data_IF_701665114341
#
_entry.id   IF_701665114341
#
_cell.length_a   1.000
_cell.length_b   1.000
_cell.length_c   1.000
_cell.angle_alpha   90.00
_cell.angle_beta   90.00
_cell.angle_gamma   90.00
#
_symmetry.space_group_name_H-M   'P 1'
#
loop_
_entity.id
_entity.type
_entity.pdbx_description
1 polymer ?
#
# COMPACT_ATOMS: atom_id res chain seq x y z
N UNK A 1 19.10 19.77 -25.17
CA UNK A 1 19.93 20.02 -26.31
C UNK A 1 20.60 20.29 -24.66
N UNK A 2 21.97 20.41 -24.17
CA UNK A 2 22.95 20.73 -23.11
C UNK A 2 23.20 21.62 -23.02
N UNK A 3 22.72 22.26 -21.58
CA UNK A 3 23.41 23.85 -21.52
C UNK A 3 24.72 24.23 -21.56
N UNK A 4 26.44 23.05 -21.25
CA UNK A 4 27.13 22.75 -22.54
C UNK A 4 27.25 23.59 -23.65
N UNK A 5 26.07 23.86 -24.38
CA UNK A 5 26.67 23.94 -25.49
C UNK A 5 26.05 25.13 -25.97
N UNK A 6 25.43 26.13 -25.36
CA UNK A 6 25.07 27.43 -25.02
C UNK A 6 26.47 28.07 -24.74
N UNK A 7 27.31 28.07 -24.00
CA UNK A 7 28.53 28.73 -23.41
C UNK A 7 29.49 28.57 -24.24
N UNK A 8 30.30 27.77 -24.92
CA UNK A 8 30.84 27.40 -25.96
C UNK A 8 30.70 28.19 -27.71
N UNK A 9 29.33 28.45 -27.75
CA UNK A 9 28.81 29.38 -28.46
C UNK A 9 29.10 31.49 -28.40
N UNK A 10 29.15 31.22 -27.13
CA UNK A 10 29.32 32.86 -26.25
C UNK A 10 30.56 33.51 -26.63
N UNK A 11 31.49 32.20 -26.44
CA UNK A 11 33.16 32.27 -25.99
C UNK A 11 33.88 32.60 -27.80
N UNK A 12 32.99 32.04 -28.58
CA UNK A 12 33.74 31.80 -30.48
C UNK A 12 33.54 33.41 -31.00
N UNK A 13 32.51 34.44 -30.18
CA UNK A 13 31.86 36.03 -30.55
C UNK A 13 32.70 36.58 -29.86
N UNK A 14 33.19 36.81 -29.07
CA UNK A 14 34.27 38.26 -28.72
C UNK A 14 35.81 37.97 -29.07
N UNK A 15 36.18 37.17 -29.79
CA UNK A 15 37.73 37.16 -30.56
C UNK A 15 37.98 38.49 -31.28
N UNK A 16 37.88 39.77 -31.42
CA UNK A 16 38.58 40.75 -31.62
C UNK A 16 39.19 41.68 -30.61
N UNK A 17 40.36 41.48 -30.68
CA UNK A 17 41.48 42.78 -29.81
C UNK A 17 41.03 44.22 -29.93
N UNK A 18 40.63 44.70 -28.27
CA UNK A 18 40.90 45.40 -28.21
C UNK A 18 39.33 45.96 -27.41
N UNK A 19 38.64 45.17 -27.59
CA UNK A 19 37.02 45.38 -26.33
C UNK A 19 37.67 44.93 -24.96
N UNK A 20 37.60 44.09 -24.97
CA UNK A 20 37.42 43.34 -23.34
C UNK A 20 38.55 44.27 -22.52
N UNK A 21 39.54 45.00 -22.40
CA UNK A 21 40.36 46.09 -21.87
C UNK A 21 39.59 46.42 -21.57
N UNK A 22 38.95 47.58 -22.45
CA UNK A 22 37.82 48.83 -21.93
C UNK A 22 37.01 48.52 -20.76
N UNK A 23 35.69 47.12 -21.02
CA UNK A 23 35.02 47.14 -20.21
C UNK A 23 35.11 46.62 -19.14
N UNK A 24 36.32 46.22 -18.83
CA UNK A 24 37.61 45.36 -17.65
C UNK A 24 37.66 47.06 -16.68
N UNK A 25 38.60 47.95 -17.60
CA UNK A 25 38.24 49.02 -17.14
C UNK A 25 37.31 50.15 -16.31
N UNK A 26 35.87 49.69 -17.15
CA UNK A 26 34.66 50.21 -16.94
C UNK A 26 33.92 49.95 -15.52
N UNK A 27 34.05 48.30 -15.38
CA UNK A 27 33.91 48.16 -14.23
C UNK A 27 34.52 48.24 -12.87
N UNK A 28 35.76 47.96 -13.37
CA UNK A 28 36.76 47.99 -11.92
C UNK A 28 36.36 49.70 -11.20
N UNK A 29 36.23 50.86 -12.13
CA UNK A 29 35.98 51.87 -11.63
C UNK A 29 34.77 52.22 -11.33
N UNK A 30 33.84 51.31 -12.10
CA UNK A 30 32.17 51.81 -10.93
C UNK A 30 31.90 50.78 -9.82
N UNK A 31 32.78 50.07 -9.77
CA UNK A 31 33.11 49.47 -8.00
C UNK A 31 34.17 50.41 -7.27
N UNK A 32 34.91 51.39 -7.43
CA UNK A 32 34.98 52.54 -7.06
C UNK A 32 35.09 53.79 -6.58
N UNK A 33 33.17 53.88 -7.53
CA UNK A 33 32.89 55.52 -7.34
C UNK A 33 31.16 54.86 -6.66
N UNK A 34 31.18 53.76 -6.27
CA UNK A 34 30.01 53.82 -5.42
C UNK A 34 30.26 52.88 -3.99
N UNK A 35 31.23 53.62 -3.00
CA UNK A 35 30.84 52.49 -1.87
C UNK A 35 29.67 52.23 -1.21
N UNK A 36 28.36 52.75 -1.42
CA UNK A 36 27.04 52.76 -0.59
C UNK A 36 26.14 52.20 -0.65
N UNK A 37 26.46 51.13 -1.80
CA UNK A 37 24.83 49.53 -2.29
C UNK A 37 25.44 48.42 -1.59
N UNK A 38 25.09 48.32 -0.09
CA UNK A 38 24.94 47.01 -0.39
C UNK A 38 24.25 45.97 -0.39
N UNK A 39 25.10 44.81 -1.69
CA UNK A 39 24.38 43.79 -2.16
C UNK A 39 23.43 43.25 -0.98
N UNK A 40 22.25 43.70 -0.90
CA UNK A 40 21.55 42.67 0.07
C UNK A 40 20.91 41.45 -0.74
N UNK A 41 21.75 40.18 -0.67
CA UNK A 41 21.63 39.29 -1.60
C UNK A 41 20.60 38.87 -0.52
N UNK A 42 19.01 39.26 -0.98
CA UNK A 42 17.98 38.67 0.04
C UNK A 42 17.59 36.57 -0.75
N UNK A 43 18.45 35.97 -0.02
CA UNK A 43 18.25 34.57 0.45
C UNK A 43 16.58 34.87 -0.27
N UNK A 44 15.97 33.96 -1.17
CA UNK A 44 14.31 33.59 -1.41
C UNK A 44 14.10 33.15 0.09
N UNK A 45 13.63 33.53 1.00
CA UNK A 45 13.30 32.60 2.03
C UNK A 45 12.45 31.67 1.42
N UNK A 46 12.43 30.71 1.32
CA UNK A 46 11.57 29.75 0.65
C UNK A 46 10.53 29.26 1.79
N UNK A 47 9.38 29.99 1.37
CA UNK A 47 8.02 29.93 1.98
C UNK A 47 7.79 28.70 2.35
N UNK A 48 7.33 27.86 3.74
CA UNK A 48 7.63 26.39 4.12
C UNK A 48 6.31 26.27 2.73
N UNK A 49 6.46 24.90 2.00
CA UNK A 49 5.61 24.83 1.14
C UNK A 49 4.49 24.45 2.52
N UNK A 50 3.44 24.49 2.03
CA UNK A 50 1.97 24.45 3.10
C UNK A 50 1.38 23.27 2.61
N UNK A 51 1.81 22.09 3.02
CA UNK A 51 0.92 20.93 2.66
C UNK A 51 -0.55 20.53 2.95
N UNK A 52 -0.79 21.16 2.25
CA UNK A 52 -2.60 21.01 2.45
C UNK A 52 -3.68 19.47 1.67
N UNK A 53 -4.41 19.09 2.76
CA UNK A 53 -5.14 18.10 2.10
C UNK A 53 -6.67 18.52 2.14
N UNK A 54 -7.34 17.99 1.31
CA UNK A 54 -9.02 18.06 1.75
C UNK A 54 -9.33 17.10 0.52
N UNK A 55 -10.72 16.20 1.81
CA UNK A 55 -11.53 15.62 1.41
C UNK A 55 -12.08 15.57 0.11
N UNK A 56 -11.75 14.92 -0.93
CA UNK A 56 -12.74 14.63 -2.38
C UNK A 56 -13.33 13.52 -2.23
N UNK A 57 -14.01 12.92 -1.51
CA UNK A 57 -14.37 11.53 -1.65
C UNK A 57 -15.75 11.58 -2.40
N UNK A 58 -16.48 12.21 -2.04
CA UNK A 58 -17.87 12.23 -2.73
C UNK A 58 -17.36 13.05 -4.24
N UNK A 59 -17.02 13.86 -4.33
CA UNK A 59 -16.41 14.62 -5.83
C UNK A 59 -15.42 13.26 -6.53
N UNK A 60 -14.77 12.60 -6.13
CA UNK A 60 -14.06 11.46 -6.71
C UNK A 60 -14.95 10.65 -6.68
N UNK A 61 -16.27 10.97 -6.44
CA UNK A 61 -17.37 9.56 -6.99
C UNK A 61 -16.88 8.19 -6.17
N UNK A 62 -16.03 8.15 -5.22
CA UNK A 62 -16.05 7.13 -4.05
C UNK A 62 -17.06 7.08 -3.05
N UNK A 63 -17.70 6.36 -2.97
CA UNK A 63 -19.31 5.46 -2.71
C UNK A 63 -19.34 4.27 -1.33
N UNK A 64 -17.98 3.95 -1.40
CA UNK A 64 -17.45 2.76 -0.46
C UNK A 64 -18.18 3.22 1.30
N UNK A 65 -18.27 1.85 1.75
CA UNK A 65 -18.68 2.10 3.56
C UNK A 65 -18.32 0.70 3.78
N UNK A 66 -17.58 0.98 5.07
CA UNK A 66 -16.89 -0.23 5.73
C UNK A 66 -17.99 -0.65 6.86
N UNK A 67 -17.55 -2.19 6.71
CA UNK A 67 -18.82 -2.99 7.03
C UNK A 67 -18.36 -3.86 7.98
N UNK A 68 -17.97 -3.80 9.45
CA UNK A 68 -16.98 -4.34 10.00
C UNK A 68 -17.93 -5.42 10.75
N UNK A 69 -19.44 -5.61 10.34
CA UNK A 69 -20.29 -6.46 11.04
C UNK A 69 -21.20 -6.39 11.92
N UNK A 70 -20.74 -5.28 13.05
CA UNK A 70 -21.06 -5.24 14.43
C UNK A 70 -22.52 -4.60 14.49
N UNK A 71 -22.95 -5.33 15.56
CA UNK A 71 -25.23 -5.78 15.46
C UNK A 71 -25.17 -6.21 17.28
N UNK A 72 -23.92 -5.36 18.36
CA UNK A 72 -24.22 -5.57 19.69
C UNK A 72 -23.49 -7.00 20.33
N UNK A 73 -22.68 -8.05 19.89
CA UNK A 73 -22.20 -8.78 20.30
C UNK A 73 -20.52 -8.49 20.48
N UNK A 74 -20.34 -6.99 20.47
CA UNK A 74 -18.80 -7.21 20.42
C UNK A 74 -18.23 -7.95 20.29
N UNK A 75 -18.25 -8.55 18.97
CA UNK A 75 -16.78 -9.54 18.76
C UNK A 75 -15.50 -8.44 18.36
N UNK A 76 -14.27 -9.11 18.53
CA UNK A 76 -13.37 -8.74 18.47
C UNK A 76 -13.07 -8.23 17.33
N UNK A 77 -13.30 -8.90 16.33
CA UNK A 77 -13.00 -8.48 14.60
C UNK A 77 -13.98 -7.34 14.11
N UNK A 78 -14.77 -6.71 15.13
CA UNK A 78 -15.56 -5.78 14.48
C UNK A 78 -14.37 -4.30 15.09
N UNK A 79 -13.55 -4.74 15.46
CA UNK A 79 -12.39 -3.49 16.09
C UNK A 79 -11.93 -2.84 15.03
N UNK A 80 -11.67 -3.96 14.43
CA UNK A 80 -10.41 -3.93 13.80
C UNK A 80 -11.02 -2.76 12.38
N UNK A 81 -10.14 -2.05 11.24
CA UNK A 81 -10.31 -1.60 10.18
C UNK A 81 -10.09 -2.50 9.28
N UNK A 82 -10.04 -2.60 7.79
CA UNK A 82 -9.77 -3.01 6.79
C UNK A 82 -8.96 -2.40 6.33
N UNK A 83 -8.27 -2.87 5.27
CA UNK A 83 -6.67 -2.30 4.49
C UNK A 83 -7.27 -1.48 2.80
N UNK A 84 -6.20 -1.00 2.37
CA UNK A 84 -6.51 -0.66 1.29
C UNK A 84 -5.25 -0.43 0.55
N UNK A 85 -5.55 -0.48 -0.88
CA UNK A 85 -4.32 -0.43 -1.95
C UNK A 85 -4.36 0.58 -2.91
N UNK A 86 -3.54 1.03 -3.42
CA UNK A 86 -3.44 1.73 -4.81
C UNK A 86 -3.05 0.28 -5.60
N UNK A 87 -3.52 0.53 -6.76
CA UNK A 87 -2.21 -0.42 -7.94
C UNK A 87 -3.21 -0.05 -9.70
N UNK A 88 -2.31 -0.22 -10.60
CA UNK A 88 -2.64 0.06 -11.65
C UNK A 88 -3.18 -1.55 -12.31
N UNK A 89 -3.98 -1.93 -12.09
CA UNK A 89 -4.49 -3.11 -12.34
C UNK A 89 -4.92 -3.61 -14.37
N UNK A 90 -5.16 -2.73 -14.56
CA UNK A 90 -5.06 -2.54 -16.14
C UNK A 90 -3.78 -2.03 -16.95
N UNK A 91 -2.72 -1.63 -16.28
CA UNK A 91 -1.56 -1.30 -16.94
C UNK A 91 -1.60 0.22 -17.85
N UNK A 92 -2.84 1.52 -17.05
CA UNK A 92 -2.82 2.54 -17.77
C UNK A 92 -2.27 3.29 -17.24
N UNK A 93 -0.81 3.66 -16.56
CA UNK A 93 0.01 4.04 -16.51
C UNK A 93 -0.87 5.26 -15.07
N UNK A 94 -2.10 4.82 -14.48
CA UNK A 94 -2.84 5.38 -13.10
C UNK A 94 -3.22 4.92 -12.33
N UNK A 95 -2.92 4.90 -10.22
CA UNK A 95 -3.66 4.44 -9.71
C UNK A 95 -4.80 4.08 -9.49
N UNK A 96 -5.43 3.13 -9.61
CA UNK A 96 -6.79 2.66 -8.76
C UNK A 96 -6.79 2.45 -7.45
N UNK A 97 -8.19 2.19 -7.05
CA UNK A 97 -7.90 2.11 -5.44
C UNK A 97 -8.76 0.84 -4.97
N UNK A 98 -7.93 0.22 -4.35
CA UNK A 98 -8.73 -1.39 -3.80
C UNK A 98 -9.05 -0.58 -2.30
N UNK A 99 -10.53 -0.94 -2.10
CA UNK A 99 -10.88 -0.87 -0.66
C UNK A 99 -11.34 -2.58 -0.08
N UNK A 100 -11.03 -2.86 0.89
CA UNK A 100 -10.90 -4.14 1.11
C UNK A 100 -12.19 -4.09 2.49
N UNK A 101 -13.12 -4.30 2.75
CA UNK A 101 -14.50 -4.85 3.97
C UNK A 101 -14.43 -5.75 4.48
N UNK A 102 -14.83 -6.12 5.68
CA UNK A 102 -15.61 -7.15 6.59
C UNK A 102 -17.20 -7.24 5.98
N UNK A 103 -17.66 -8.67 6.60
CA UNK A 103 -18.67 -8.64 6.29
C UNK A 103 -19.88 -9.17 7.20
N UNK A 104 -21.58 -9.12 7.14
CA UNK A 104 -22.07 -9.65 8.22
C UNK A 104 -21.89 -11.19 8.92
N UNK A 105 -22.08 -11.17 9.86
CA UNK A 105 -22.13 -12.61 11.00
C UNK A 105 -23.43 -13.12 10.15
N UNK A 106 -22.58 -14.82 10.43
CA UNK A 106 -23.83 -15.87 9.86
C UNK A 106 -25.72 -14.79 10.80
N UNK A 107 -26.12 -15.51 10.18
CA UNK A 107 -27.68 -15.26 10.37
C UNK A 107 -28.07 -13.69 10.23
N UNK A 108 -27.50 -13.10 9.34
CA UNK A 108 -27.97 -11.83 9.28
C UNK A 108 -27.90 -11.90 7.74
N UNK A 109 -28.25 -10.04 6.67
CA UNK A 109 -28.42 -10.29 5.84
C UNK A 109 -27.12 -10.57 4.69
N UNK A 110 -27.17 -11.22 4.22
CA UNK A 110 -25.44 -11.24 3.43
C UNK A 110 -25.33 -9.89 3.08
N UNK A 111 -24.15 -9.73 3.24
CA UNK A 111 -23.03 -8.35 2.46
C UNK A 111 -23.21 -8.87 1.42
N UNK A 112 -23.17 -7.79 0.59
CA UNK A 112 -23.23 -7.67 -0.65
C UNK A 112 -21.62 -7.84 -1.95
N UNK A 113 -20.75 -7.25 -0.85
CA UNK A 113 -19.53 -7.65 -1.19
C UNK A 113 -18.50 -7.08 -0.15
N UNK A 114 -17.32 -7.92 -0.03
CA UNK A 114 -16.21 -7.73 0.41
C UNK A 114 -15.05 -7.07 0.41
N UNK A 115 -15.43 -6.62 -0.84
CA UNK A 115 -14.15 -5.49 -1.15
C UNK A 115 -14.90 -4.38 -2.53
N UNK A 116 -14.48 -3.66 -2.50
CA UNK A 116 -14.29 -2.36 -3.83
C UNK A 116 -12.93 -2.08 -4.76
N UNK A 117 -13.20 -2.31 -6.18
CA UNK A 117 -11.77 -1.62 -6.95
C UNK A 117 -12.65 -0.57 -7.43
N UNK A 118 -11.82 0.51 -7.54
CA UNK A 118 -12.58 1.89 -8.22
C UNK A 118 -11.21 2.29 -8.92
N UNK A 119 -11.78 1.85 -10.48
CA UNK A 119 -11.24 2.37 -11.56
C UNK A 119 -10.66 3.94 -11.56
N UNK A 120 -9.57 4.29 -12.02
CA UNK A 120 -8.96 6.06 -12.25
C UNK A 120 -9.88 6.27 -13.31
N UNK A 121 -10.69 6.79 -13.86
CA UNK A 121 -11.10 7.96 -15.05
C UNK A 121 -10.05 8.86 -15.57
N UNK A 122 -8.69 9.15 -15.07
CA UNK A 122 -7.61 9.95 -15.41
C UNK A 122 -8.59 11.82 -15.50
N UNK A 123 -9.52 11.76 -14.91
CA UNK A 123 -10.11 13.24 -14.20
C UNK A 123 -10.55 13.70 -12.85
N UNK A 124 -9.84 12.31 -12.28
CA UNK A 124 -9.47 13.38 -10.62
C UNK A 124 -11.32 12.19 -10.19
N UNK A 125 -11.89 11.63 -11.05
CA UNK A 125 -12.58 10.85 -10.59
C UNK A 125 -12.63 9.13 -10.85
N UNK A 126 -13.39 8.61 -10.15
CA UNK A 126 -13.07 6.69 -10.39
C UNK A 126 -14.69 6.22 -10.36
N UNK A 127 -14.26 5.04 -11.10
CA UNK A 127 -15.75 4.23 -11.60
C UNK A 127 -15.67 2.98 -11.04
N UNK A 128 -16.42 2.37 -10.04
CA UNK A 128 -16.61 0.62 -9.41
C UNK A 128 -16.99 0.18 -10.58
N UNK A 129 -15.43 -0.93 -10.28
CA UNK A 129 -15.25 -1.72 -11.33
C UNK A 129 -15.08 -3.56 -10.75
N UNK A 130 -15.66 -3.38 -9.33
CA UNK A 130 -15.44 -4.39 -9.01
C UNK A 130 -15.94 -5.80 -9.25
N UNK A 131 -17.39 -6.07 -9.88
CA UNK A 131 -18.08 -7.27 -10.46
C UNK A 131 -17.81 -7.41 -11.99
N UNK A 132 -17.26 -5.95 -12.43
CA UNK A 132 -16.43 -6.05 -14.10
C UNK A 132 -15.49 -7.06 -14.08
N UNK A 133 -14.75 -6.78 -13.30
CA UNK A 133 -12.99 -7.36 -12.93
C UNK A 133 -13.08 -9.06 -12.13
N UNK A 134 -14.23 -9.12 -11.74
CA UNK A 134 -14.43 -10.35 -11.00
C UNK A 134 -13.97 -10.46 -9.42
N UNK A 135 -14.04 -9.05 -8.80
CA UNK A 135 -13.61 -8.81 -7.34
C UNK A 135 -15.29 -9.50 -6.53
N UNK A 136 -16.11 -9.42 -7.08
CA UNK A 136 -17.20 -9.70 -6.30
C UNK A 136 -16.83 -10.91 -5.78
N UNK A 137 -16.34 -10.93 -4.10
CA UNK A 137 -16.35 -11.68 -3.30
C UNK A 137 -17.06 -11.44 -2.14
N UNK A 138 -17.45 -12.27 -0.79
CA UNK A 138 -17.80 -12.55 0.63
C UNK A 138 -16.70 -13.16 1.67
N UNK A 139 -15.61 -11.70 1.89
CA UNK A 139 -15.00 -13.04 3.21
C UNK A 139 -14.45 -11.81 4.07
N UNK A 140 -14.37 -11.64 4.70
CA UNK A 140 -14.56 -11.10 6.26
C UNK A 140 -12.54 -10.30 6.25
N UNK A 141 -12.56 -9.48 5.16
CA UNK A 141 -11.10 -9.03 4.78
C UNK A 141 -10.42 -7.85 5.44
N UNK A 142 -8.96 -8.15 6.01
CA UNK A 142 -8.48 -7.77 6.51
C UNK A 142 -7.92 -6.87 6.08
N UNK A 143 -6.42 -6.80 5.12
CA UNK A 143 -5.04 -6.32 4.78
C UNK A 143 -5.40 -6.67 3.34
N UNK A 144 -4.86 -6.34 2.76
CA UNK A 144 -3.94 -6.84 0.86
C UNK A 144 -2.97 -6.04 0.78
N UNK A 145 -1.98 -6.67 0.03
CA UNK A 145 -0.68 -6.83 -0.60
C UNK A 145 -1.11 -7.26 -2.26
N UNK A 146 -0.13 -6.05 -3.01
CA UNK A 146 -0.11 -6.01 -4.27
C UNK A 146 1.39 -6.57 -4.66
N UNK A 147 1.56 -7.23 -5.68
CA UNK A 147 2.73 -8.18 -6.43
C UNK A 147 2.29 -8.73 -7.61
N UNK A 148 2.93 -8.57 -8.35
CA UNK A 148 2.87 -9.51 -9.46
C UNK A 148 3.79 -10.88 -9.11
N UNK A 149 3.36 -11.63 -8.59
CA UNK A 149 3.82 -12.66 -8.09
C UNK A 149 4.33 -14.14 -9.12
N UNK A 150 4.04 -13.77 -10.34
CA UNK A 150 3.99 -15.05 -11.11
C UNK A 150 5.31 -14.38 -12.39
N UNK A 151 5.52 -13.25 -12.53
CA UNK A 151 6.20 -12.22 -13.36
C UNK A 151 5.50 -11.90 -14.84
N UNK A 152 4.42 -11.81 -14.52
CA UNK A 152 3.27 -11.94 -15.96
C UNK A 152 3.07 -10.72 -16.68
N UNK A 153 3.59 -9.86 -15.64
CA UNK A 153 3.44 -8.17 -16.16
C UNK A 153 2.22 -7.44 -15.67
N UNK A 154 1.46 -8.42 -15.00
CA UNK A 154 0.41 -7.97 -14.17
C UNK A 154 0.04 -7.85 -12.54
N UNK A 155 -0.05 -6.69 -11.97
CA UNK A 155 -0.25 -6.97 -10.29
C UNK A 155 -1.47 -8.02 -10.13
N UNK A 156 -1.47 -8.99 -9.05
CA UNK A 156 -2.28 -9.88 -9.08
C UNK A 156 -1.90 -8.82 -7.34
N UNK A 157 -3.21 -9.90 -6.11
CA UNK A 157 -3.92 -9.34 -5.07
C UNK A 157 -4.09 -9.83 -4.38
N UNK A 158 -2.83 -10.04 -3.08
CA UNK A 158 -3.50 -10.93 -1.65
C UNK A 158 -4.47 -10.42 -0.67
N UNK A 159 -5.31 -11.48 -0.20
CA UNK A 159 -6.19 -10.69 1.09
C UNK A 159 -6.20 -11.15 1.90
N UNK A 160 -5.63 -11.06 3.22
CA UNK A 160 -5.91 -11.52 4.59
C UNK A 160 -7.18 -11.21 4.93
N UNK A 161 -7.72 -12.05 5.70
CA UNK A 161 -8.82 -12.63 5.92
C UNK A 161 -9.14 -12.81 7.44
N UNK A 162 -10.30 -12.73 7.69
CA UNK A 162 -10.74 -13.87 9.65
C UNK A 162 -11.08 -15.25 8.30
N UNK A 163 -10.87 -16.16 8.99
CA UNK A 163 -10.41 -17.56 8.18
C UNK A 163 -9.09 -17.50 6.92
N UNK A 164 -9.82 -18.58 5.77
CA UNK A 164 -9.21 -18.45 4.91
C UNK A 164 -8.87 -17.02 4.28
N UNK A 165 -7.30 -16.61 3.54
CA UNK A 165 -6.95 -15.97 3.08
C UNK A 165 -7.69 -15.97 1.51
N UNK A 166 -6.79 -15.33 0.55
CA UNK A 166 -7.23 -15.50 -1.14
C UNK A 166 -6.37 -14.52 -1.81
N UNK A 167 -5.97 -15.04 -2.52
CA UNK A 167 -5.08 -15.21 -3.76
C UNK A 167 -5.82 -14.52 -5.23
N UNK A 168 -5.82 -13.88 -5.92
CA UNK A 168 -6.40 -13.13 -6.92
C UNK A 168 -5.26 -12.93 -8.08
N UNK A 169 -5.37 -14.11 -9.16
CA UNK A 169 -4.61 -13.52 -10.35
C UNK A 169 -4.88 -12.65 -10.99
N UNK A 170 -4.45 -11.85 -11.80
CA UNK A 170 -4.41 -10.70 -12.59
C UNK A 170 -4.37 -11.76 -13.82
N UNK A 171 -5.56 -11.61 -14.72
CA UNK A 171 -5.45 -12.56 -16.17
C UNK A 171 -5.06 -11.83 -17.12
N UNK A 172 -4.49 -10.54 -17.22
CA UNK A 172 -3.80 -9.93 -18.10
C UNK A 172 -4.85 -9.19 -19.30
N UNK A 173 -6.06 -9.45 -19.12
CA UNK A 173 -7.54 -9.00 -19.54
C UNK A 173 -8.10 -8.30 -18.86
N UNK A 174 -7.70 -7.36 -17.51
CA UNK A 174 -8.55 -7.18 -16.43
C UNK A 174 -9.61 -7.42 -15.90
N UNK A 175 -9.10 -8.96 -15.54
CA UNK A 175 -10.04 -9.49 -14.85
C UNK A 175 -9.15 -10.57 -13.40
N UNK A 176 -9.57 -10.59 -12.04
CA UNK A 176 -8.70 -11.32 -11.47
C UNK A 176 -9.72 -12.88 -11.30
N UNK A 177 -9.45 -13.63 -10.59
CA UNK A 177 -9.41 -15.33 -10.95
C UNK A 177 -9.04 -15.46 -9.26
N UNK A 178 -9.65 -16.11 -8.96
CA UNK A 178 -9.24 -16.44 -7.18
C UNK A 178 -8.41 -17.60 -7.71
N UNK A 179 -7.65 -18.04 -7.19
CA UNK A 179 -6.51 -19.13 -7.34
C UNK A 179 -5.69 -19.60 -5.93
N UNK A 180 -6.69 -19.57 -5.03
CA UNK A 180 -5.76 -19.99 -3.40
C UNK A 180 -6.03 -21.13 -3.31
N UNK A 181 -6.78 -21.96 -3.76
CA UNK A 181 -7.03 -23.41 -3.79
C UNK A 181 -5.14 -23.52 -4.49
N UNK A 182 -5.02 -23.58 -5.85
CA UNK A 182 -4.55 -23.80 -6.85
C UNK A 182 -3.18 -23.21 -6.45
N UNK A 183 -2.42 -22.22 -5.99
CA UNK A 183 -1.51 -21.79 -5.85
C UNK A 183 -0.67 -22.46 -4.59
N UNK A 184 -1.66 -23.23 -3.58
CA UNK A 184 -1.01 -23.89 -2.19
C UNK A 184 -0.84 -22.77 -0.99
N UNK A 185 -1.46 -21.57 -0.92
CA UNK A 185 -1.80 -20.53 0.04
C UNK A 185 -2.19 -20.84 0.68
N UNK A 186 -2.70 -21.36 2.09
CA UNK A 186 -2.89 -22.10 3.09
C UNK A 186 -2.81 -21.45 3.92
N UNK A 187 -3.77 -19.99 4.65
CA UNK A 187 -3.74 -19.57 5.88
C UNK A 187 -4.99 -19.43 6.50
N UNK A 188 -5.82 -20.40 6.93
CA UNK A 188 -6.78 -20.41 7.56
C UNK A 188 -7.15 -19.79 8.66
N UNK A 189 -5.82 -19.24 9.30
CA UNK A 189 -6.04 -18.04 10.75
C UNK A 189 -6.62 -17.02 10.70
N UNK A 190 -6.33 -15.91 11.65
CA UNK A 190 -6.70 -14.39 11.19
C UNK A 190 -5.49 -13.40 10.97
N UNK A 191 -5.69 -14.11 9.65
CA UNK A 191 -4.89 -12.69 8.59
C UNK A 191 -4.59 -11.32 9.04
N UNK A 192 -3.75 -10.97 9.46
CA UNK A 192 -3.84 -9.09 9.64
C UNK A 192 -3.03 -8.02 8.63
N UNK A 193 -1.68 -8.54 8.18
CA UNK A 193 -1.06 -7.96 6.85
C UNK A 193 -0.44 -9.16 6.24
N UNK A 194 0.02 -8.53 5.02
CA UNK A 194 0.75 -9.33 4.47
C UNK A 194 2.10 -8.57 3.95
N UNK A 195 2.80 -9.22 3.09
CA UNK A 195 4.03 -8.10 1.89
C UNK A 195 4.54 -9.07 1.11
N UNK A 196 4.42 -8.81 0.01
CA UNK A 196 5.55 -9.55 -1.18
C UNK A 196 7.34 -9.06 -0.81
N UNK A 197 8.31 -9.58 -0.96
CA UNK A 197 9.09 -9.80 -0.97
C UNK A 197 10.06 -11.07 -1.62
N UNK A 198 11.21 -10.76 -2.22
CA UNK A 198 12.09 -11.76 -2.73
C UNK A 198 12.89 -12.17 -1.31
N UNK A 199 12.86 -13.28 -0.26
CA UNK A 199 13.53 -13.54 0.78
C UNK A 199 14.59 -14.48 0.52
N UNK A 200 14.98 -15.30 -0.07
CA UNK A 200 16.10 -16.24 -0.96
C UNK A 200 17.06 -15.68 -2.22
N UNK A 201 16.22 -14.39 -2.48
CA UNK A 201 17.16 -13.68 -3.74
C UNK A 201 17.27 -14.48 -4.82
N UNK A 202 15.64 -15.26 -5.02
CA UNK A 202 15.76 -16.19 -6.91
C UNK A 202 15.32 -15.32 -7.61
N UNK A 203 14.88 -14.05 -7.17
CA UNK A 203 14.06 -13.44 -8.46
C UNK A 203 12.51 -13.47 -8.45
N UNK A 204 12.06 -14.67 -7.92
CA UNK A 204 10.17 -14.90 -7.57
C UNK A 204 10.00 -14.15 -6.23
N UNK A 205 8.91 -13.62 -6.28
CA UNK A 205 8.53 -12.78 -4.86
C UNK A 205 7.62 -13.62 -3.65
N UNK A 206 8.09 -13.88 -2.65
CA UNK A 206 7.73 -14.69 -1.56
C UNK A 206 6.62 -13.40 -0.64
N UNK A 207 5.98 -14.44 0.06
CA UNK A 207 4.81 -13.61 0.77
C UNK A 207 4.62 -13.72 1.97
N UNK A 208 5.00 -13.02 2.87
CA UNK A 208 4.83 -12.95 4.43
C UNK A 208 3.30 -12.30 4.99
N UNK A 209 3.00 -13.42 5.76
CA UNK A 209 1.40 -12.73 6.41
C UNK A 209 1.34 -12.97 7.72
N UNK A 210 1.22 -11.66 8.50
CA UNK A 210 0.98 -11.88 9.85
C UNK A 210 -0.69 -12.00 10.08
N UNK A 211 -0.53 -12.85 11.35
CA UNK A 211 -1.39 -13.70 12.28
C UNK A 211 -2.02 -13.05 13.58
N UNK A 212 -2.88 -12.58 14.06
CA UNK A 212 -3.47 -11.94 15.14
C UNK A 212 -3.41 -12.90 16.43
N UNK A 213 -4.97 -13.08 16.13
CA UNK A 213 -5.32 -14.16 17.70
C UNK A 213 -5.98 -14.94 17.03
N UNK A 214 -6.03 -16.07 17.67
CA UNK A 214 -6.97 -17.47 17.55
C UNK A 214 -8.19 -16.88 18.11
N UNK A 215 -9.19 -16.25 17.05
CA UNK A 215 -10.75 -15.71 17.57
C UNK A 215 -11.32 -16.83 16.35
N UNK A 216 -12.65 -17.03 16.88
CA UNK A 216 -13.52 -17.77 15.98
C UNK A 216 -14.92 -17.29 17.43
N UNK A 217 -16.43 -17.40 16.36
CA UNK A 217 -17.49 -17.22 17.19
C UNK A 217 -17.61 -18.11 18.47
N UNK A 218 -17.39 -19.25 17.93
CA UNK A 218 -17.21 -20.19 18.85
C UNK A 218 -16.33 -20.16 20.28
N UNK A 219 -15.80 -19.37 20.17
CA UNK A 219 -14.21 -19.35 21.16
C UNK A 219 -14.10 -18.34 21.55
N UNK A 220 -15.35 -17.27 21.47
CA UNK A 220 -15.78 -15.74 21.47
C UNK A 220 -15.87 -15.39 23.09
N UNK A 221 -15.06 -14.69 24.11
CA UNK A 221 -14.88 -14.58 24.85
C UNK A 221 -15.87 -13.33 25.60
N UNK A 222 -16.39 -13.94 27.05
CA UNK A 222 -17.39 -12.75 27.77
C UNK A 222 -16.55 -11.59 28.75
N UNK A 223 -15.64 -10.64 28.01
CA UNK A 223 -15.49 -9.34 28.53
C UNK A 223 -16.41 -8.43 28.87
N UNK A 224 -16.20 -8.07 30.26
CA UNK A 224 -16.66 -6.96 30.72
C UNK A 224 -16.22 -5.87 31.85
N UNK A 225 -16.38 -4.39 31.77
CA UNK A 225 -15.70 -3.74 32.17
C UNK A 225 -16.65 -2.99 33.57
N UNK A 226 -18.00 -3.51 33.63
CA UNK A 226 -18.79 -3.30 34.59
C UNK A 226 -19.20 -4.58 35.41
N UNK A 227 -18.84 -6.09 34.80
CA UNK A 227 -18.84 -7.28 35.01
C UNK A 227 -20.69 -7.97 35.27
N UNK A 228 -20.92 -7.01 34.13
CA UNK A 228 -22.32 -7.47 33.91
C UNK A 228 -22.48 -7.11 32.05
N UNK A 229 -22.58 -6.04 31.51
CA UNK A 229 -22.49 -5.73 30.31
C UNK A 229 -20.91 -6.39 29.32
N UNK A 230 -21.71 -7.13 28.21
CA UNK A 230 -20.29 -7.52 27.31
C UNK A 230 -19.57 -6.13 26.94
N UNK A 231 -18.52 -6.14 26.95
CA UNK A 231 -17.10 -5.44 26.22
C UNK A 231 -16.86 -5.75 25.25
N UNK A 232 -15.90 -5.08 24.66
CA UNK A 232 -14.90 -5.79 23.60
C UNK A 232 -13.63 -6.34 24.24
N UNK A 233 -13.27 -7.74 24.18
CA UNK A 233 -12.11 -7.95 24.54
C UNK A 233 -10.69 -7.22 23.85
N UNK A 234 -9.84 -7.47 24.58
CA UNK A 234 -8.15 -7.31 24.42
C UNK A 234 -7.66 -8.35 23.99
N UNK A 235 -6.54 -8.16 23.14
CA UNK A 235 -5.93 -8.98 22.70
C UNK A 235 -4.76 -10.32 23.54
N UNK A 236 -4.79 -9.47 24.68
CA UNK A 236 -4.28 -10.60 25.89
C UNK A 236 -5.13 -11.64 26.64
N UNK A 237 -6.32 -11.39 25.75
CA UNK A 237 -7.74 -12.36 26.23
C UNK A 237 -7.44 -13.70 25.32
N UNK A 238 -6.43 -13.83 24.15
CA UNK A 238 -6.86 -14.76 23.43
C UNK A 238 -4.99 -15.00 23.28
N UNK A 239 -5.30 -16.52 22.68
CA UNK A 239 -3.96 -17.18 21.98
C UNK A 239 -3.33 -16.77 21.33
N UNK A 240 -1.86 -16.27 21.01
CA UNK A 240 -1.38 -15.71 19.75
C UNK A 240 -1.40 -17.06 18.28
N UNK A 241 -0.36 -16.37 17.18
CA UNK A 241 -1.13 -17.32 15.86
C UNK A 241 0.31 -16.69 15.30
N UNK A 242 1.29 -17.56 14.86
CA UNK A 242 2.31 -17.42 13.99
C UNK A 242 1.70 -16.71 12.88
N UNK A 243 3.24 -15.73 12.85
CA UNK A 243 3.17 -15.33 11.39
C UNK A 243 3.55 -16.48 10.30
N UNK A 244 2.95 -16.36 9.02
CA UNK A 244 3.42 -17.33 8.03
C UNK A 244 4.54 -16.57 7.02
N UNK A 245 5.15 -17.62 6.26
CA UNK A 245 6.48 -17.37 5.09
C UNK A 245 5.89 -18.70 4.25
N UNK A 246 6.10 -17.67 2.98
CA UNK A 246 5.35 -18.75 1.91
C UNK A 246 6.58 -18.59 1.25
N UNK A 247 6.77 -19.32 0.76
CA UNK A 247 8.44 -19.55 -0.21
C UNK A 247 7.42 -19.55 -2.11
N UNK A 248 7.59 -18.71 -3.10
CA UNK A 248 7.24 -19.15 -4.20
C UNK A 248 8.48 -19.91 -4.47
N UNK A 249 7.66 -21.23 -5.35
CA UNK A 249 8.38 -21.99 -5.79
C UNK A 249 8.27 -21.63 -7.70
N UNK A 250 8.06 -20.78 -8.36
CA UNK A 250 8.68 -20.29 -10.19
C UNK A 250 7.52 -20.91 -10.88
N UNK A 251 6.36 -21.62 -10.55
CA UNK A 251 5.35 -22.22 -10.95
C UNK A 251 4.36 -21.67 -10.81
N UNK A 252 4.56 -20.63 -10.36
CA UNK A 252 2.80 -19.99 -9.44
C UNK A 252 2.09 -20.55 -8.61
N UNK A 253 2.99 -21.19 -7.83
CA UNK A 253 2.57 -22.20 -6.54
C UNK A 253 3.73 -21.96 -5.22
N UNK A 254 3.13 -21.99 -3.64
CA UNK A 254 3.60 -21.60 -3.02
C UNK A 254 3.91 -22.79 -1.64
N UNK A 255 5.00 -22.58 -1.16
CA UNK A 255 5.23 -23.90 0.18
C UNK A 255 5.33 -22.98 1.96
N UNK A 256 4.76 -23.30 2.26
CA UNK A 256 4.70 -22.76 3.84
C UNK A 256 6.38 -22.75 4.40
N UNK A 257 7.22 -22.07 4.60
CA UNK A 257 8.72 -22.39 5.42
C UNK A 257 8.96 -21.69 6.19
N UNK A 258 7.86 -21.61 6.81
CA UNK A 258 7.16 -20.63 8.44
C UNK A 258 8.18 -21.58 9.67
N UNK A 259 8.47 -22.69 9.23
CA UNK A 259 9.24 -23.24 10.71
C UNK A 259 11.02 -23.39 10.27
N UNK A 260 11.02 -23.58 8.73
CA UNK A 260 12.75 -23.77 8.57
C UNK A 260 13.11 -22.56 7.77
N UNK A 261 12.41 -21.50 8.05
CA UNK A 261 12.95 -20.11 8.44
C UNK A 261 13.18 -19.47 9.28
N UNK A 262 12.76 -20.19 10.44
CA UNK A 262 12.85 -19.61 12.14
C UNK A 262 12.04 -18.45 12.45
N UNK A 263 10.85 -18.30 11.41
CA UNK A 263 9.58 -17.31 11.87
C UNK A 263 8.88 -18.01 13.31
N UNK A 264 8.47 -18.66 12.97
CA UNK A 264 7.70 -19.71 13.96
C UNK A 264 7.41 -19.28 15.31
N UNK A 265 6.39 -18.40 15.38
CA UNK A 265 6.35 -18.09 16.96
C UNK A 265 5.01 -18.23 17.16
N UNK A 266 4.31 -19.18 17.87
CA UNK A 266 2.42 -19.50 18.25
C UNK A 266 2.56 -18.53 19.44
N UNK A 267 2.92 -17.97 20.08
CA UNK A 267 2.72 -16.73 20.70
C UNK A 267 2.46 -15.20 20.32
N UNK A 268 3.21 -14.99 19.23
CA UNK A 268 2.91 -13.58 17.90
C UNK A 268 1.51 -13.17 18.10
N UNK A 269 1.36 -11.98 17.63
CA UNK A 269 -0.39 -11.08 17.72
C UNK A 269 0.08 -9.87 16.93
N UNK A 270 0.71 -10.52 15.73
CA UNK A 270 1.45 -9.77 14.99
C UNK A 270 -0.07 -8.91 13.83
N UNK A 271 0.19 -7.53 13.90
CA UNK A 271 -1.04 -6.95 13.12
C UNK A 271 -0.63 -6.49 11.89
N UNK A 272 0.76 -5.51 11.55
CA UNK A 272 1.53 -5.09 10.48
C UNK A 272 2.99 -5.30 10.10
N UNK A 273 3.26 -5.46 8.89
CA UNK A 273 4.63 -6.08 8.70
C UNK A 273 4.90 -4.69 7.76
N UNK A 274 6.48 -4.72 7.72
CA UNK A 274 7.17 -3.76 6.54
C UNK A 274 8.01 -4.63 6.38
N UNK A 275 8.59 -4.73 4.97
CA UNK A 275 9.96 -4.93 4.54
C UNK A 275 11.17 -3.80 4.45
N UNK A 276 12.07 -4.11 5.15
CA UNK A 276 13.75 -3.24 4.67
C UNK A 276 14.63 -4.31 4.30
N UNK A 277 15.48 -3.41 4.10
CA UNK A 277 17.24 -3.84 3.82
C UNK A 277 17.77 -3.06 4.68
N UNK A 278 18.32 -3.63 5.76
CA UNK A 278 19.24 -2.84 6.89
C UNK A 278 20.78 -2.45 6.55
N UNK A 279 21.30 -2.65 5.32
CA UNK A 279 22.37 -3.00 5.11
C UNK A 279 22.81 -2.72 3.28
N UNK A 280 21.58 -1.92 3.15
CA UNK A 280 21.77 -1.59 1.61
C UNK A 280 22.37 -0.76 1.39
#
# INVERSE_FOLDING_TARGET
>A
MNKLNLINKFIFLFKHRGFILNVFFFLVVLTFLCPSFPLVFSNPVSQPLLIRFEDVTEKAGLRFRHNNGAFGMKYLPETMGSGLAFLDYNNDDWQDILLINGKNWPNRKKSQSSMALYRNNKDGTFKDVTKQVGLHSTIYGMGCAIGDYDNDGWVDIYITALGLDHLFRNNGSGRFIDITKESGLHNPDFGASAAWFDYDLDGDIDLIVTNYVQWTIKNDIHCSLDGINKSYCTPESYKGVSSRLFQNVGNGTFLDVTDESGLFDSTSKALGVAVLDSNA
#
